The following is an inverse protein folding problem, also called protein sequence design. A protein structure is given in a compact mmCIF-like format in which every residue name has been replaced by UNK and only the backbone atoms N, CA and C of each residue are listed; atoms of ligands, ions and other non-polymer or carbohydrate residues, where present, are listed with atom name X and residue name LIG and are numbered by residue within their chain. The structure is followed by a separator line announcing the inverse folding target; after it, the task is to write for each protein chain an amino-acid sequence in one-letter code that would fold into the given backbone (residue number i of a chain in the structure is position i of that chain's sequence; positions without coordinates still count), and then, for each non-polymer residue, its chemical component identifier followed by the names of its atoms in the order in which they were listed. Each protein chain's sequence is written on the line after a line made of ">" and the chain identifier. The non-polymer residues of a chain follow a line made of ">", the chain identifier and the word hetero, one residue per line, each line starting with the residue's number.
data_IF_449906383857
#
_entry.id   IF_449906383857
#
_cell.length_a   1.000
_cell.length_b   1.000
_cell.length_c   1.000
_cell.angle_alpha   90.00
_cell.angle_beta   90.00
_cell.angle_gamma   90.00
#
_symmetry.space_group_name_H-M   'P 1'
#
loop_
_entity.id
_entity.type
_entity.pdbx_description
1 polymer ?
#
# COMPACT_ATOMS: atom_id res chain seq x y z
N UNK A 1 -38.90 50.53 46.81
CA UNK A 1 -37.12 50.98 45.44
C UNK A 1 -36.64 49.72 45.75
N UNK A 2 -37.18 48.10 45.03
CA UNK A 2 -36.32 47.25 45.27
C UNK A 2 -36.43 46.35 44.06
N UNK A 3 -35.87 46.85 42.53
CA UNK A 3 -35.64 46.73 41.47
C UNK A 3 -34.78 46.48 40.09
N UNK A 4 -33.66 46.70 40.87
CA UNK A 4 -32.52 46.82 39.84
C UNK A 4 -31.62 46.14 40.31
N UNK A 5 -31.37 45.22 41.21
CA UNK A 5 -30.45 44.21 40.70
C UNK A 5 -30.35 42.81 40.77
N UNK A 6 -31.50 42.43 40.14
CA UNK A 6 -31.57 40.72 39.65
C UNK A 6 -31.08 40.78 38.27
N UNK A 7 -31.15 41.72 37.81
CA UNK A 7 -30.81 41.58 36.32
C UNK A 7 -29.58 41.67 35.65
N UNK A 8 -28.73 42.21 36.60
CA UNK A 8 -27.37 42.00 35.83
C UNK A 8 -26.46 40.47 36.33
N UNK A 9 -27.23 39.71 37.39
CA UNK A 9 -27.08 38.59 37.51
C UNK A 9 -27.32 37.55 36.65
N UNK A 10 -28.22 37.56 36.11
CA UNK A 10 -28.77 36.91 35.17
C UNK A 10 -27.43 36.69 33.69
N UNK A 11 -27.21 38.01 33.22
CA UNK A 11 -26.30 37.82 31.97
C UNK A 11 -25.45 37.63 32.06
N UNK A 12 -24.45 37.39 33.43
CA UNK A 12 -23.12 37.49 33.60
C UNK A 12 -23.15 35.40 33.85
N UNK A 13 -23.85 34.98 34.29
CA UNK A 13 -24.08 33.47 34.21
C UNK A 13 -24.75 32.86 32.87
N UNK A 14 -24.83 33.37 32.03
CA UNK A 14 -25.37 33.31 30.64
C UNK A 14 -23.91 33.38 29.62
N UNK A 15 -23.67 34.43 30.23
CA UNK A 15 -21.77 34.38 29.02
C UNK A 15 -20.99 33.66 29.31
N UNK A 16 -20.78 33.32 30.87
CA UNK A 16 -20.06 32.22 31.14
C UNK A 16 -20.16 30.46 30.84
N UNK A 17 -21.57 30.39 31.15
CA UNK A 17 -21.81 29.26 30.42
C UNK A 17 -21.71 29.14 28.97
N UNK A 18 -22.03 30.09 27.86
CA UNK A 18 -21.96 29.84 26.64
C UNK A 18 -20.52 30.04 26.10
N UNK A 19 -19.53 30.54 26.78
CA UNK A 19 -17.92 31.02 27.13
C UNK A 19 -17.49 29.39 26.95
N UNK A 20 -17.97 28.57 28.27
CA UNK A 20 -17.70 27.52 28.23
C UNK A 20 -18.33 26.04 27.86
N UNK A 21 -19.52 26.17 27.05
CA UNK A 21 -19.98 25.01 26.11
C UNK A 21 -19.01 25.38 24.74
N UNK A 22 -18.78 27.08 24.53
CA UNK A 22 -17.86 26.72 23.11
C UNK A 22 -16.74 26.54 22.89
N UNK A 23 -16.06 26.46 24.19
CA UNK A 23 -14.25 25.68 24.41
C UNK A 23 -14.53 24.61 24.36
N UNK A 24 -15.52 23.61 24.58
CA UNK A 24 -15.60 22.16 25.30
C UNK A 24 -15.83 21.95 23.72
N UNK A 25 -16.57 22.15 22.20
CA UNK A 25 -17.17 22.39 21.28
C UNK A 25 -15.89 22.36 20.47
N UNK A 26 -14.80 23.43 20.76
CA UNK A 26 -13.57 23.59 19.58
C UNK A 26 -13.14 22.42 20.17
N UNK A 27 -12.44 22.00 21.89
CA UNK A 27 -11.88 21.07 22.07
C UNK A 27 -12.33 19.65 21.55
N UNK A 28 -13.49 19.64 21.43
CA UNK A 28 -14.12 18.48 20.81
C UNK A 28 -14.09 18.07 19.10
N UNK A 29 -13.85 19.23 18.38
CA UNK A 29 -13.71 19.48 17.15
C UNK A 29 -12.61 18.90 16.68
N UNK A 30 -11.16 19.03 16.88
CA UNK A 30 -10.20 18.78 16.81
C UNK A 30 -9.46 17.42 17.37
N UNK A 31 -10.44 16.07 18.19
CA UNK A 31 -9.98 14.94 18.41
C UNK A 31 -10.80 14.56 17.13
N UNK A 32 -11.60 15.00 16.27
CA UNK A 32 -12.24 14.25 14.78
C UNK A 32 -11.42 14.62 13.89
N UNK A 33 -10.18 15.20 13.66
CA UNK A 33 -9.38 14.97 12.58
C UNK A 33 -8.88 13.99 11.89
N UNK A 34 -9.87 13.71 10.57
CA UNK A 34 -8.50 12.36 10.31
C UNK A 34 -7.56 12.85 9.72
N UNK A 35 -6.77 11.71 10.25
CA UNK A 35 -5.37 11.02 9.87
C UNK A 35 -5.14 11.06 8.62
N UNK A 36 -4.83 11.75 7.88
CA UNK A 36 -4.49 11.22 6.33
C UNK A 36 -3.99 10.10 5.92
N UNK A 37 -4.50 9.13 5.42
CA UNK A 37 -4.14 7.84 5.24
C UNK A 37 -2.63 8.27 4.11
N UNK A 38 -1.81 7.56 4.58
CA UNK A 38 -0.60 7.25 3.99
C UNK A 38 -0.98 6.87 2.33
N UNK A 39 -1.15 7.64 1.07
CA UNK A 39 -1.63 6.95 0.25
C UNK A 39 -0.35 6.56 -0.63
N UNK A 40 0.59 5.48 -0.59
CA UNK A 40 1.89 4.44 -1.05
C UNK A 40 1.68 3.77 -1.54
N UNK A 41 2.90 3.05 -2.49
CA UNK A 41 2.52 1.90 -2.75
C UNK A 41 3.89 1.54 -2.04
N UNK A 42 3.42 0.49 -1.64
CA UNK A 42 4.74 -0.29 -0.32
C UNK A 42 4.88 -1.79 -0.73
N UNK A 43 6.08 -2.20 -1.09
CA UNK A 43 6.50 -3.78 -1.22
C UNK A 43 6.95 -3.93 0.71
N UNK A 44 6.64 -5.45 0.97
CA UNK A 44 6.94 -5.91 1.90
C UNK A 44 7.81 -7.43 1.57
N UNK A 45 9.10 -7.48 1.54
CA UNK A 45 9.80 -8.81 1.69
C UNK A 45 9.78 -9.49 2.75
N UNK A 46 8.84 -10.41 2.66
CA UNK A 46 8.85 -11.61 3.69
C UNK A 46 8.94 -12.90 3.39
N UNK A 47 10.42 -13.08 2.44
CA UNK A 47 11.21 -13.95 2.21
C UNK A 47 12.77 -13.93 3.10
N UNK A 48 13.67 -15.11 3.55
CA UNK A 48 14.42 -14.61 4.18
C UNK A 48 15.52 -14.02 3.59
N UNK A 49 15.94 -13.63 2.70
CA UNK A 49 16.55 -13.19 1.82
C UNK A 49 16.96 -11.40 1.77
N UNK A 50 17.93 -10.94 1.09
CA UNK A 50 18.03 -9.60 0.68
C UNK A 50 17.46 -9.73 -0.68
N UNK A 51 16.62 -8.93 -1.27
CA UNK A 51 16.07 -8.76 -2.29
C UNK A 51 16.26 -7.12 -3.31
N UNK A 52 16.04 -7.32 -4.09
CA UNK A 52 16.47 -6.12 -5.08
C UNK A 52 14.90 -5.89 -5.91
N UNK A 53 14.57 -4.86 -5.78
CA UNK A 53 13.19 -4.87 -6.80
C UNK A 53 12.86 -3.15 -7.82
N UNK A 54 12.59 -3.65 -8.76
CA UNK A 54 12.49 -2.37 -9.49
C UNK A 54 10.72 -2.41 -10.01
N UNK A 55 10.35 -1.25 -10.05
CA UNK A 55 8.70 -1.05 -10.45
C UNK A 55 8.17 -0.50 -11.81
N UNK A 56 7.59 -0.96 -12.30
CA UNK A 56 6.80 -0.35 -13.69
C UNK A 56 5.39 0.63 -13.85
N UNK A 57 5.39 1.09 -13.81
CA UNK A 57 4.47 2.12 -14.00
C UNK A 57 3.92 3.00 -15.13
N UNK A 58 2.88 3.72 -15.22
CA UNK A 58 2.00 5.19 -16.06
C UNK A 58 2.85 6.38 -14.98
N UNK A 59 3.31 6.95 -15.48
CA UNK A 59 4.12 8.57 -14.99
C UNK A 59 2.75 9.48 -14.59
N UNK A 60 2.59 10.68 -13.98
CA UNK A 60 1.34 11.88 -14.11
C UNK A 60 1.08 12.27 -15.53
N UNK A 61 2.32 12.02 -16.15
CA UNK A 61 1.84 12.63 -17.89
C UNK A 61 1.40 12.08 -18.76
N UNK A 62 1.12 10.23 -18.21
CA UNK A 62 0.69 9.25 -18.71
C UNK A 62 1.43 8.60 -19.52
N UNK A 63 3.35 8.83 -19.26
CA UNK A 63 4.39 7.36 -19.83
C UNK A 63 4.36 6.53 -19.11
N UNK A 64 4.73 5.47 -19.74
CA UNK A 64 5.61 4.41 -19.20
C UNK A 64 7.16 4.64 -18.71
N UNK A 65 7.18 4.33 -17.05
CA UNK A 65 8.34 4.76 -16.50
C UNK A 65 8.57 3.33 -15.75
N UNK A 66 9.84 2.95 -15.88
CA UNK A 66 10.93 1.86 -14.58
C UNK A 66 11.43 2.28 -13.66
N UNK A 67 11.62 1.93 -12.98
CA UNK A 67 12.41 2.39 -11.85
C UNK A 67 13.13 1.01 -11.13
N UNK A 68 14.41 1.21 -10.60
CA UNK A 68 14.84 0.47 -9.85
C UNK A 68 16.42 0.69 -9.04
N UNK A 69 17.00 0.22 -8.73
CA UNK A 69 16.47 -1.08 -7.64
C UNK A 69 16.47 -0.51 -6.08
N UNK A 70 15.20 -1.13 -5.77
CA UNK A 70 15.00 -0.85 -4.02
C UNK A 70 15.58 -2.15 -3.31
N UNK A 71 16.42 -1.87 -2.65
CA UNK A 71 17.07 -3.20 -1.87
C UNK A 71 16.62 -3.27 -0.24
N UNK A 72 15.97 -4.05 -0.55
CA UNK A 72 14.90 -4.56 1.04
C UNK A 72 15.70 -5.90 1.55
N UNK A 73 16.06 -5.72 2.83
CA UNK A 73 16.33 -6.61 3.79
C UNK A 73 15.82 -7.69 3.78
N UNK A 74 15.96 -9.34 4.55
CA UNK A 74 14.93 -10.01 4.92
C UNK A 74 13.94 -8.98 5.80
N UNK A 75 13.06 -9.47 5.62
CA UNK A 75 11.26 -9.15 6.57
C UNK A 75 11.31 -7.61 6.69
N UNK A 76 11.77 -6.89 5.94
CA UNK A 76 11.42 -5.63 5.81
C UNK A 76 10.50 -5.09 4.30
N UNK A 77 10.12 -4.26 4.80
CA UNK A 77 9.14 -3.14 4.00
C UNK A 77 9.62 -2.16 3.67
N UNK A 78 9.48 -1.51 2.22
CA UNK A 78 10.09 0.08 1.71
C UNK A 78 8.69 0.32 0.91
N UNK A 79 8.66 1.95 0.73
CA UNK A 79 7.89 2.47 -0.25
C UNK A 79 8.40 3.00 -1.36
N UNK A 80 7.67 2.19 -2.56
CA UNK A 80 8.33 2.04 -3.93
C UNK A 80 8.01 3.46 -4.43
N UNK A 81 6.65 4.24 -4.35
CA UNK A 81 6.64 5.30 -4.70
C UNK A 81 5.42 6.04 -3.95
N UNK A 82 5.19 7.13 -3.67
CA UNK A 82 4.88 8.18 -2.62
C UNK A 82 3.94 8.63 -3.28
N UNK A 83 2.39 8.69 -2.27
CA UNK A 83 1.54 9.45 -2.67
C UNK A 83 0.43 8.60 -3.61
N UNK A 84 -0.63 9.31 -3.59
CA UNK A 84 -1.71 8.32 -3.70
C UNK A 84 -1.46 7.86 -5.38
N UNK A 85 -1.46 6.43 -5.45
CA UNK A 85 -1.79 5.92 -6.94
C UNK A 85 -2.83 6.32 -7.85
N UNK A 86 -2.24 6.46 -8.31
CA UNK A 86 -2.89 7.11 -10.30
C UNK A 86 -3.43 6.20 -11.55
N UNK A 87 -2.92 4.88 -11.16
CA UNK A 87 -3.64 3.90 -11.92
C UNK A 87 -3.67 2.64 -11.31
N UNK A 88 -4.41 1.68 -12.25
CA UNK A 88 -4.87 0.25 -11.51
C UNK A 88 -3.83 -0.60 -11.70
N UNK A 89 -3.16 -0.53 -12.60
CA UNK A 89 -2.11 -1.59 -13.29
C UNK A 89 -0.65 -1.19 -12.49
N UNK A 90 0.03 -1.79 -11.76
CA UNK A 90 1.44 -1.50 -11.09
C UNK A 90 2.22 -2.68 -11.83
N UNK A 91 3.44 -2.56 -11.92
CA UNK A 91 4.26 -3.78 -12.60
C UNK A 91 5.78 -4.22 -11.69
N UNK A 92 5.97 -5.30 -11.25
CA UNK A 92 7.11 -5.37 -10.33
C UNK A 92 8.05 -6.45 -11.34
N UNK A 93 8.99 -6.47 -10.80
CA UNK A 93 10.59 -7.64 -10.84
C UNK A 93 11.43 -7.20 -9.47
N UNK A 94 11.61 -8.45 -8.99
CA UNK A 94 12.10 -8.33 -8.05
C UNK A 94 13.43 -9.80 -8.43
N UNK A 95 14.27 -9.26 -7.89
CA UNK A 95 15.46 -10.47 -7.46
C UNK A 95 15.70 -10.93 -6.12
N UNK A 96 16.16 -12.57 -5.95
CA UNK A 96 16.76 -12.91 -4.75
C UNK A 96 18.14 -12.78 -4.66
N UNK A 97 18.99 -11.85 -4.35
CA UNK A 97 20.55 -11.66 -3.97
C UNK A 97 21.56 -12.76 -2.87
N UNK A 98 20.27 -13.71 -2.65
CA UNK A 98 21.01 -14.63 -1.74
C UNK A 98 21.14 -16.11 -1.74
N UNK A 99 20.31 -16.26 -2.29
CA UNK A 99 19.62 -17.66 -2.81
C UNK A 99 19.69 -17.96 -4.31
N UNK A 100 19.42 -16.47 -5.11
CA UNK A 100 18.95 -16.61 -6.34
C UNK A 100 17.16 -16.79 -6.32
N UNK A 101 17.20 -16.77 -7.86
CA UNK A 101 15.71 -16.52 -7.77
C UNK A 101 15.06 -15.47 -8.84
N UNK A 102 13.82 -15.19 -8.88
CA UNK A 102 13.12 -13.63 -9.31
C UNK A 102 11.60 -14.09 -9.16
N UNK A 103 11.08 -12.95 -8.70
CA UNK A 103 9.55 -12.32 -9.16
C UNK A 103 9.06 -12.03 -10.45
N UNK A 104 8.85 -12.78 -11.36
CA UNK A 104 8.89 -12.13 -12.63
C UNK A 104 7.26 -12.61 -12.79
N UNK A 105 7.17 -12.23 -14.77
CA UNK A 105 6.24 -12.03 -15.63
C UNK A 105 6.38 -11.67 -16.50
N UNK A 106 4.84 -11.54 -17.50
CA UNK A 106 4.62 -11.61 -18.74
C UNK A 106 4.87 -10.13 -19.35
N UNK A 107 4.40 -9.33 -18.57
CA UNK A 107 4.49 -7.66 -18.71
C UNK A 107 6.36 -7.61 -19.13
N UNK A 108 6.67 -7.02 -20.44
CA UNK A 108 8.48 -6.51 -20.50
C UNK A 108 8.33 -5.49 -20.50
N UNK A 109 9.26 -4.61 -20.03
CA UNK A 109 9.78 -3.44 -20.00
C UNK A 109 11.48 -3.23 -19.46
N UNK A 110 11.61 -1.79 -19.84
CA UNK A 110 13.27 -2.05 -19.84
C UNK A 110 13.76 -1.69 -18.55
N UNK A 111 15.06 -2.51 -17.94
CA UNK A 111 15.49 -2.61 -17.27
C UNK A 111 16.87 -2.34 -17.08
N UNK A 112 18.06 -2.27 -16.14
CA UNK A 112 19.22 -2.63 -15.82
C UNK A 112 19.98 -2.99 -14.82
N UNK A 113 21.07 -3.15 -14.64
CA UNK A 113 21.51 -3.76 -13.67
C UNK A 113 22.03 -2.91 -12.54
N UNK A 114 22.67 -1.29 -13.13
CA UNK A 114 22.62 -0.37 -12.39
C UNK A 114 21.57 0.44 -11.60
N UNK A 115 21.49 0.99 -10.54
CA UNK A 115 20.13 2.18 -10.23
C UNK A 115 19.71 2.88 -11.60
N UNK A 116 18.20 2.99 -12.11
CA UNK A 116 17.17 3.14 -12.71
C UNK A 116 16.54 3.85 -13.05
N UNK A 117 16.04 5.18 -13.75
CA UNK A 117 14.58 5.28 -14.43
C UNK A 117 14.71 5.53 -15.80
N UNK A 118 14.03 4.51 -16.49
CA UNK A 118 14.00 4.58 -17.74
C UNK A 118 12.42 5.02 -18.51
N UNK A 119 12.61 5.71 -19.17
CA UNK A 119 10.87 5.89 -19.91
C UNK A 119 11.03 4.90 -20.83
N UNK A 120 9.47 4.95 -21.24
CA UNK A 120 9.07 3.84 -22.26
C UNK A 120 9.85 2.63 -22.08
N UNK A 121 8.81 1.67 -22.55
CA UNK A 121 8.78 0.26 -22.69
C UNK A 121 9.17 -0.34 -24.25
N UNK A 122 9.48 0.42 -25.08
CA UNK A 122 9.54 -0.36 -26.41
C UNK A 122 11.24 -0.03 -26.68
N UNK A 123 11.70 -1.04 -27.07
CA UNK A 123 12.96 -1.14 -27.78
C UNK A 123 14.23 -1.33 -27.05
N UNK A 124 13.91 -1.57 -25.48
CA UNK A 124 15.05 -1.90 -24.92
C UNK A 124 16.17 -2.30 -25.09
N UNK A 125 16.05 -3.33 -25.74
CA UNK A 125 17.58 -3.52 -25.90
C UNK A 125 18.10 -2.34 -27.27
N UNK A 126 18.08 -2.08 -28.09
CA UNK A 126 18.27 -1.23 -29.38
C UNK A 126 18.91 -0.16 -28.45
N UNK A 127 18.02 0.19 -27.41
CA UNK A 127 18.69 1.34 -25.98
C UNK A 127 19.46 1.04 -25.29
N UNK A 128 19.94 0.21 -25.12
CA UNK A 128 21.26 -0.40 -24.45
C UNK A 128 20.72 -0.61 -22.93
N UNK A 129 19.29 -1.01 -22.66
CA UNK A 129 18.85 -1.82 -21.47
C UNK A 129 17.97 -3.13 -21.84
N UNK A 130 17.98 -4.05 -20.45
CA UNK A 130 17.68 -5.46 -20.85
C UNK A 130 16.47 -4.78 -20.54
N UNK A 131 15.31 -5.97 -21.53
CA UNK A 131 13.99 -6.48 -21.73
C UNK A 131 13.90 -7.67 -20.39
N UNK A 132 13.11 -6.78 -19.66
CA UNK A 132 12.42 -7.92 -18.20
C UNK A 132 11.76 -8.11 -18.07
N UNK A 133 10.96 -9.17 -17.67
CA UNK A 133 9.61 -9.65 -17.43
C UNK A 133 9.08 -8.93 -16.14
N UNK A 134 8.05 -7.96 -16.08
CA UNK A 134 7.36 -8.37 -14.92
C UNK A 134 6.33 -8.43 -14.66
N UNK A 135 5.88 -8.91 -12.97
CA UNK A 135 4.59 -9.44 -13.11
C UNK A 135 3.46 -8.33 -12.54
N UNK A 136 2.30 -8.24 -13.51
CA UNK A 136 1.16 -7.26 -13.15
C UNK A 136 0.91 -7.19 -11.56
N UNK A 137 0.32 -6.25 -11.32
CA UNK A 137 -0.33 -5.79 -9.73
C UNK A 137 -1.49 -5.19 -10.07
N UNK A 138 -2.53 -6.02 -10.23
CA UNK A 138 -4.04 -5.50 -10.06
C UNK A 138 -4.42 -4.72 -8.94
N UNK A 139 -4.67 -3.04 -8.59
CA UNK A 139 -4.42 -2.75 -7.42
C UNK A 139 -6.25 -2.45 -7.31
N UNK A 140 -6.90 -2.92 -8.52
CA UNK A 140 -8.67 -2.28 -7.93
C UNK A 140 -8.97 -1.02 -7.99
N UNK A 141 -7.77 0.10 -8.80
CA UNK A 141 -8.51 1.27 -8.32
C UNK A 141 -8.54 1.81 -6.86
N UNK A 142 -7.44 1.28 -6.23
CA UNK A 142 -7.22 1.25 -4.75
C UNK A 142 -6.21 3.08 -4.53
N UNK A 143 -6.14 3.77 -3.43
CA UNK A 143 -5.35 5.18 -3.76
C UNK A 143 -3.81 4.58 -2.86
N UNK A 144 -4.28 3.38 -2.32
CA UNK A 144 -2.65 2.74 -1.77
C UNK A 144 -2.77 1.15 -2.13
N UNK A 145 -1.45 0.83 -1.87
CA UNK A 145 -1.83 -1.01 -2.36
C UNK A 145 0.09 -1.34 -1.64
N UNK A 146 0.04 -2.35 -1.46
CA UNK A 146 1.01 -3.49 -0.47
C UNK A 146 1.04 -4.66 -1.07
N UNK A 147 2.28 -4.75 -1.91
CA UNK A 147 2.66 -6.06 -2.61
C UNK A 147 3.58 -6.61 -1.39
N UNK A 148 2.72 -8.68 -1.36
CA UNK A 148 3.84 -9.29 -0.86
C UNK A 148 4.72 -9.99 -1.43
N UNK A 149 6.33 -9.90 -1.19
CA UNK A 149 6.66 -11.18 -2.01
C UNK A 149 7.42 -11.71 -0.67
N UNK A 150 6.57 -13.36 -1.54
CA UNK A 150 7.30 -14.48 -0.11
C UNK A 150 8.45 -15.54 -0.74
N UNK A 151 8.65 -16.53 -0.41
CA UNK A 151 10.06 -17.04 -0.69
C UNK A 151 9.67 -17.11 -2.98
N UNK A 152 10.74 -17.30 -3.48
CA UNK A 152 10.80 -17.12 -5.29
C UNK A 152 10.41 -18.24 -5.74
N UNK A 153 9.31 -17.91 -6.57
CA UNK A 153 8.37 -19.39 -7.17
C UNK A 153 7.36 -19.90 -6.62
N UNK A 154 7.17 -19.03 -5.08
CA UNK A 154 5.51 -19.18 -4.74
C UNK A 154 5.18 -18.28 -5.43
N UNK A 155 3.54 -17.90 -6.42
CA UNK A 155 2.83 -17.29 -6.39
C UNK A 155 2.15 -16.59 -5.48
N UNK A 156 2.70 -15.56 -4.98
CA UNK A 156 1.71 -15.03 -3.74
C UNK A 156 0.13 -14.77 -4.26
N UNK A 157 -1.12 -15.04 -4.04
CA UNK A 157 -2.27 -14.26 -3.98
C UNK A 157 -2.20 -12.79 -3.66
N UNK A 158 -2.26 -11.81 -4.55
CA UNK A 158 -2.36 -10.79 -4.09
C UNK A 158 -3.62 -10.32 -3.58
N UNK A 159 -3.52 -10.13 -1.75
CA UNK A 159 -4.81 -9.78 -1.52
C UNK A 159 -5.05 -8.11 -1.24
N UNK A 160 -6.25 -7.42 -1.69
CA UNK A 160 -6.40 -6.34 -1.01
C UNK A 160 -6.12 -6.25 0.65
N UNK A 161 -5.38 -5.20 0.80
CA UNK A 161 -5.34 -4.72 2.50
C UNK A 161 -6.31 -3.84 2.65
N UNK A 162 -7.71 -4.35 3.40
CA UNK A 162 -8.89 -3.94 3.64
C UNK A 162 -8.88 -3.62 4.94
N UNK A 163 -8.63 -2.78 5.61
CA UNK A 163 -8.48 -2.17 7.23
C UNK A 163 -9.61 -2.17 7.71
N UNK A 164 -10.00 -3.33 8.66
CA UNK A 164 -10.68 -3.84 9.34
C UNK A 164 -11.55 -5.54 9.51
N UNK A 165 -11.10 -6.11 9.06
CA UNK A 165 -11.01 -7.31 9.28
C UNK A 165 -10.49 -8.57 9.93
N UNK A 166 -10.22 -8.72 11.18
CA UNK A 166 -9.56 -9.65 11.38
C UNK A 166 -10.42 -10.95 11.44
N UNK A 167 -9.47 -11.63 10.76
CA UNK A 167 -9.96 -13.25 10.59
C UNK A 167 -10.55 -14.37 11.59
N UNK A 168 -11.67 -14.47 11.20
CA UNK A 168 -12.45 -15.55 12.15
C UNK A 168 -11.31 -16.84 12.30
N UNK A 169 -11.96 -17.76 13.59
CA UNK A 169 -11.19 -18.66 13.05
C UNK A 169 -12.03 -19.52 12.85
N UNK A 170 -11.77 -20.47 11.24
CA UNK A 170 -12.45 -21.12 10.23
C UNK A 170 -12.89 -22.32 11.12
N UNK A 171 -13.97 -22.65 11.30
CA UNK A 171 -14.54 -23.62 11.70
C UNK A 171 -14.05 -25.01 11.00
N UNK A 172 -12.91 -26.01 11.24
CA UNK A 172 -12.77 -26.85 10.66
C UNK A 172 -13.55 -28.06 10.01
N UNK A 173 -14.32 -28.29 9.30
CA UNK A 173 -14.99 -29.48 8.52
C UNK A 173 -14.36 -30.92 8.74
N UNK A 174 -15.27 -31.81 9.20
CA UNK A 174 -14.63 -33.08 9.10
C UNK A 174 -14.21 -33.90 7.91
N UNK A 175 -12.90 -34.15 8.16
CA UNK A 175 -12.21 -34.72 6.46
C UNK A 175 -12.81 -35.88 6.19
N UNK A 176 -13.54 -35.96 4.93
CA UNK A 176 -13.30 -37.40 3.95
C UNK A 176 -12.51 -37.94 4.34
N UNK A 177 -12.13 -39.25 4.07
CA UNK A 177 -11.33 -40.31 3.73
C UNK A 177 -11.95 -40.77 2.26
N UNK A 178 -10.93 -41.10 1.42
CA UNK A 178 -10.92 -41.62 0.07
C UNK A 178 -11.49 -42.25 0.26
N UNK A 179 -12.52 -43.04 -0.97
CA UNK A 179 -12.58 -43.68 -0.79
C UNK A 179 -12.00 -44.98 -1.50
N UNK A 180 -12.06 -46.44 -1.49
CA UNK A 180 -11.61 -47.21 -2.09
C UNK A 180 -11.82 -47.65 -3.05
N UNK A 181 -11.30 -48.68 -4.55
CA UNK A 181 -11.50 -48.62 -5.42
C UNK A 181 -12.50 -49.82 -5.75
N UNK A 182 -13.15 -50.31 -6.63
CA UNK A 182 -13.92 -51.15 -6.74
C UNK A 182 -13.58 -52.63 -7.05
N UNK A 183 -13.78 -54.09 -7.25
CA UNK A 183 -12.87 -55.20 -8.03
C UNK A 183 -13.60 -55.19 -8.93
#
# INVERSE_FOLDING_TARGET
>A
MITRQTASWLRTVDSMLIKSVRRVLFAAAVLLSPTPALADFHICNNSGSRVGVAVGYKDADGNWTTEGWWNLSARSCETLLKGQLIARYYYIYAIDYDRGGEWSGQAFMCSREKEFTIRGTEDCLARGFDRTGFFEVDTGEQRAWTVQLTEAGETSPQRPFSPGLMPTPGRQGPSQLPGSPPR
#
